data_IF_928916167250
#
_entry.id   IF_928916167250
#
_cell.length_a   1.000
_cell.length_b   1.000
_cell.length_c   1.000
_cell.angle_alpha   90.00
_cell.angle_beta   90.00
_cell.angle_gamma   90.00
#
_symmetry.space_group_name_H-M   'P 1'
#
loop_
_entity.id
_entity.type
_entity.pdbx_description
1 polymer ?
#
# COMPACT_ATOMS: atom_id res chain seq x y z
N UNK A 1 7.13 -18.72 11.19
CA UNK A 1 6.26 -17.53 10.90
C UNK A 1 6.44 -17.21 9.16
N UNK A 2 5.97 -16.74 8.64
CA UNK A 2 6.80 -16.71 7.50
C UNK A 2 7.16 -15.47 7.22
N UNK A 3 8.39 -15.70 6.32
CA UNK A 3 9.16 -14.30 6.13
C UNK A 3 8.97 -13.24 5.32
N UNK A 4 7.79 -13.66 4.56
CA UNK A 4 6.69 -12.36 4.33
C UNK A 4 5.70 -11.70 4.36
N UNK A 5 5.94 -11.10 5.37
CA UNK A 5 5.20 -10.07 5.94
C UNK A 5 5.71 -8.98 6.95
N UNK A 6 5.41 -7.89 6.43
CA UNK A 6 5.83 -6.54 7.22
C UNK A 6 5.11 -6.16 8.14
N UNK A 7 5.21 -6.39 9.75
CA UNK A 7 4.30 -5.41 10.37
C UNK A 7 4.41 -3.84 10.02
N UNK A 8 3.47 -3.02 9.87
CA UNK A 8 3.08 -1.74 10.14
C UNK A 8 2.39 -1.34 11.36
N UNK A 9 2.90 -0.21 11.77
CA UNK A 9 2.17 -0.08 13.21
C UNK A 9 2.06 -1.12 14.09
N UNK A 10 0.80 -0.93 14.83
CA UNK A 10 -0.13 -1.76 16.09
C UNK A 10 -0.52 -3.03 15.58
N UNK A 11 -1.86 -2.51 14.29
CA UNK A 11 -2.17 -3.58 13.29
C UNK A 11 -2.19 -3.86 12.43
N UNK A 12 -1.03 -3.16 11.73
CA UNK A 12 -1.20 -3.17 9.92
C UNK A 12 -0.19 -4.15 9.72
N UNK A 13 -0.18 -5.10 8.66
CA UNK A 13 0.39 -5.38 8.00
C UNK A 13 0.51 -5.90 6.50
N UNK A 14 1.54 -5.74 5.50
CA UNK A 14 1.51 -6.20 4.37
C UNK A 14 2.13 -7.40 4.37
N UNK A 15 1.72 -8.51 3.57
CA UNK A 15 2.57 -9.87 3.53
C UNK A 15 1.93 -10.34 2.00
N UNK A 16 3.31 -10.74 1.57
CA UNK A 16 3.39 -11.61 0.38
C UNK A 16 3.06 -12.52 0.17
N UNK A 17 1.96 -12.80 -0.60
CA UNK A 17 0.81 -14.39 -0.80
C UNK A 17 1.35 -15.04 -2.18
N UNK A 18 1.91 -14.00 -3.45
CA UNK A 18 2.16 -14.81 -4.62
C UNK A 18 2.65 -13.76 -5.53
N UNK A 19 3.19 -14.44 -6.31
CA UNK A 19 3.94 -13.78 -7.44
C UNK A 19 4.13 -14.66 -8.52
N UNK A 20 3.38 -14.00 -9.90
CA UNK A 20 3.49 -14.59 -11.57
C UNK A 20 4.91 -13.40 -12.04
N UNK A 21 5.72 -14.59 -12.49
CA UNK A 21 6.48 -13.63 -13.14
C UNK A 21 7.73 -13.20 -12.59
N UNK A 22 8.88 -12.82 -13.53
CA UNK A 22 10.07 -12.38 -12.78
C UNK A 22 10.85 -11.56 -13.75
N UNK A 23 11.71 -11.12 -13.55
CA UNK A 23 13.04 -10.32 -14.48
C UNK A 23 13.05 -11.18 -15.85
N UNK A 24 13.24 -12.35 -16.02
CA UNK A 24 13.32 -13.22 -17.64
C UNK A 24 11.87 -12.90 -18.01
N UNK A 25 11.17 -13.41 -17.30
CA UNK A 25 9.55 -13.05 -18.14
C UNK A 25 9.28 -11.71 -18.25
N UNK A 26 9.90 -10.48 -17.97
CA UNK A 26 9.79 -9.29 -18.37
C UNK A 26 10.51 -8.86 -19.55
N UNK A 27 12.00 -9.72 -19.82
CA UNK A 27 12.46 -9.45 -20.77
C UNK A 27 12.19 -10.76 -21.88
N UNK A 28 11.30 -11.70 -21.84
CA UNK A 28 10.73 -12.59 -22.98
C UNK A 28 9.60 -11.86 -23.67
N UNK A 29 8.47 -11.24 -22.78
CA UNK A 29 7.83 -10.52 -23.37
C UNK A 29 8.60 -9.25 -23.85
N UNK A 30 9.12 -8.47 -23.79
CA UNK A 30 9.44 -7.68 -24.33
C UNK A 30 10.41 -8.12 -25.29
N UNK A 31 10.72 -9.67 -25.67
CA UNK A 31 11.39 -9.94 -27.34
C UNK A 31 10.59 -10.77 -27.91
N UNK A 32 9.24 -10.89 -27.81
CA UNK A 32 8.26 -10.89 -28.34
C UNK A 32 8.26 -10.23 -29.52
N UNK A 33 8.30 -9.23 -29.35
CA UNK A 33 8.26 -8.14 -30.30
C UNK A 33 9.15 -8.16 -31.62
N UNK A 34 10.01 -8.89 -31.35
CA UNK A 34 11.23 -9.04 -32.43
C UNK A 34 11.18 -10.08 -33.17
N UNK A 35 10.66 -11.01 -32.69
CA UNK A 35 9.64 -12.42 -33.51
C UNK A 35 10.88 -13.71 -33.21
N UNK A 36 11.01 -15.03 -33.24
CA UNK A 36 11.45 -16.09 -33.68
C UNK A 36 13.04 -15.54 -33.73
N UNK A 37 14.27 -16.01 -32.94
CA UNK A 37 15.56 -16.23 -33.72
C UNK A 37 16.14 -14.64 -33.03
N UNK A 38 15.48 -13.90 -32.41
CA UNK A 38 16.27 -12.52 -31.85
C UNK A 38 17.73 -13.09 -30.81
N UNK A 39 18.81 -12.80 -31.52
CA UNK A 39 20.31 -12.97 -30.00
C UNK A 39 20.28 -12.14 -29.09
N UNK A 40 20.19 -12.70 -27.93
CA UNK A 40 20.25 -12.24 -26.84
C UNK A 40 21.24 -11.07 -27.03
N UNK A 41 21.41 -10.02 -26.95
CA UNK A 41 22.05 -8.70 -27.51
C UNK A 41 23.32 -7.89 -25.88
N UNK A 42 22.00 -7.95 -24.57
CA UNK A 42 22.32 -7.48 -23.52
C UNK A 42 21.82 -7.96 -22.24
N UNK A 43 22.34 -8.32 -21.25
CA UNK A 43 22.21 -8.90 -19.93
C UNK A 43 20.62 -8.25 -19.68
N UNK A 44 20.05 -9.04 -18.96
CA UNK A 44 18.88 -8.94 -18.83
C UNK A 44 18.42 -7.74 -18.14
N UNK A 45 19.31 -7.68 -17.12
CA UNK A 45 18.98 -6.29 -15.99
C UNK A 45 19.28 -4.56 -16.87
N UNK A 46 19.95 -4.61 -17.87
CA UNK A 46 20.05 -3.81 -18.81
C UNK A 46 19.15 -3.22 -19.63
N UNK A 47 18.36 -4.50 -20.11
CA UNK A 47 16.90 -4.32 -21.16
C UNK A 47 15.90 -4.04 -19.85
N UNK A 48 15.56 -4.18 -18.79
CA UNK A 48 15.04 -3.94 -17.76
C UNK A 48 15.07 -2.65 -17.69
N UNK A 49 15.92 -1.76 -17.57
CA UNK A 49 16.30 -0.70 -16.99
C UNK A 49 16.62 0.26 -18.37
N UNK A 50 16.63 -0.31 -19.52
CA UNK A 50 16.50 0.36 -20.87
C UNK A 50 14.58 0.79 -20.79
N UNK A 51 14.02 -0.76 -20.72
CA UNK A 51 12.71 -0.36 -20.85
C UNK A 51 11.79 0.46 -19.83
N UNK A 52 12.37 0.00 -18.60
CA UNK A 52 11.98 1.49 -17.40
C UNK A 52 12.20 2.69 -17.39
N UNK A 53 13.60 3.36 -17.86
CA UNK A 53 13.93 4.48 -17.88
C UNK A 53 12.78 4.90 -19.53
N UNK A 54 12.83 4.30 -20.64
CA UNK A 54 11.97 4.67 -21.98
C UNK A 54 10.45 4.36 -21.97
N UNK A 55 10.07 4.27 -20.35
CA UNK A 55 8.72 4.14 -20.04
C UNK A 55 7.89 3.04 -20.90
N UNK A 56 8.66 2.04 -21.56
CA UNK A 56 7.65 0.73 -22.24
C UNK A 56 7.43 -0.36 -20.82
N UNK A 57 6.31 0.08 -20.73
CA UNK A 57 5.65 -0.60 -19.15
C UNK A 57 4.77 -1.70 -19.95
N UNK A 58 4.04 -2.12 -21.09
CA UNK A 58 3.75 -3.61 -21.40
C UNK A 58 4.27 -5.17 -20.95
N UNK A 59 5.96 -5.13 -21.19
CA UNK A 59 6.29 -6.33 -20.16
C UNK A 59 6.32 -6.46 -19.40
N UNK A 60 5.97 -4.97 -18.33
CA UNK A 60 6.36 -5.31 -17.14
C UNK A 60 5.06 -5.96 -16.93
N UNK A 61 3.62 -5.31 -17.43
CA UNK A 61 2.40 -5.85 -16.77
C UNK A 61 2.14 -7.62 -17.31
N UNK A 62 3.14 -7.96 -17.49
CA UNK A 62 2.88 -9.89 -17.21
C UNK A 62 3.67 -10.08 -16.29
N UNK A 63 3.79 -9.70 -15.30
CA UNK A 63 4.03 -9.89 -14.05
C UNK A 63 3.36 -9.03 -12.72
N UNK A 64 2.47 -9.88 -12.03
CA UNK A 64 1.59 -9.37 -11.49
C UNK A 64 2.48 -10.13 -9.44
N UNK A 65 1.79 -9.91 -8.34
CA UNK A 65 2.03 -9.45 -7.30
C UNK A 65 0.83 -9.50 -6.31
N UNK A 66 0.36 -10.74 -5.85
CA UNK A 66 -0.61 -10.52 -4.51
C UNK A 66 -0.03 -9.69 -3.83
N UNK A 67 -0.82 -9.49 -2.53
CA UNK A 67 -0.76 -9.16 -0.93
C UNK A 67 -1.97 -9.34 -0.55
N UNK A 68 -1.65 -9.70 0.81
CA UNK A 68 -2.93 -9.45 2.24
C UNK A 68 -2.06 -8.05 2.39
N UNK A 69 -3.14 -7.14 2.25
CA UNK A 69 -2.81 -5.91 3.56
C UNK A 69 -4.01 -5.72 4.42
N UNK A 70 -3.63 -5.26 5.78
CA UNK A 70 -4.62 -4.52 6.51
C UNK A 70 -3.97 -2.99 6.72
N UNK A 71 -5.02 -2.41 6.42
CA UNK A 71 -4.46 -1.01 6.63
C UNK A 71 -5.83 -0.29 7.06
N UNK A 72 -5.87 0.92 7.25
CA UNK A 72 -6.77 1.81 7.84
C UNK A 72 -7.27 2.34 6.30
N UNK A 73 -8.73 2.22 6.82
CA UNK A 73 -9.77 2.93 5.34
C UNK A 73 -9.40 4.29 4.70
N UNK A 74 -8.82 4.81 5.11
CA UNK A 74 -8.25 6.51 4.95
C UNK A 74 -7.12 5.90 4.04
N UNK A 75 -6.43 5.03 4.29
CA UNK A 75 -5.07 4.75 3.51
C UNK A 75 -5.37 4.02 2.86
N UNK A 76 -6.53 3.19 2.13
CA UNK A 76 -7.11 2.39 1.51
C UNK A 76 -7.60 3.23 0.43
N UNK A 77 -8.11 4.59 0.65
CA UNK A 77 -8.77 5.51 -0.34
C UNK A 77 -8.02 6.01 -1.41
N UNK A 78 -6.33 6.19 -0.69
CA UNK A 78 -5.56 6.12 -0.99
C UNK A 78 -4.55 5.51 -2.24
N UNK A 79 -5.30 4.30 -1.92
CA UNK A 79 -4.36 3.24 -2.26
C UNK A 79 -5.20 2.48 -3.31
N UNK A 80 -6.91 2.76 -3.44
CA UNK A 80 -6.89 2.43 -4.63
C UNK A 80 -7.41 3.40 -5.85
N UNK A 81 -6.76 4.28 -5.43
CA UNK A 81 -6.24 5.36 -7.11
C UNK A 81 -5.23 5.06 -7.99
N UNK A 82 -4.26 3.95 -7.69
CA UNK A 82 -3.88 2.86 -8.30
C UNK A 82 -4.24 2.22 -9.18
N UNK A 83 -5.00 2.46 -10.06
CA UNK A 83 -6.20 1.92 -10.93
C UNK A 83 -5.52 0.42 -11.46
N UNK A 84 -4.15 0.29 -11.64
CA UNK A 84 -3.62 -0.95 -11.97
C UNK A 84 -4.00 -2.43 -11.18
N UNK A 85 -4.64 -2.17 -10.20
CA UNK A 85 -4.48 -3.36 -8.86
C UNK A 85 -6.45 -3.87 -9.25
N UNK A 86 -5.90 -5.04 -8.87
CA UNK A 86 -7.60 -5.81 -8.74
C UNK A 86 -7.67 -6.07 -7.09
N UNK A 87 -8.68 -5.70 -6.50
CA UNK A 87 -8.95 -5.42 -5.28
C UNK A 87 -10.29 -6.31 -4.86
N UNK A 88 -10.09 -6.93 -3.51
CA UNK A 88 -10.82 -7.26 -2.85
C UNK A 88 -11.36 -6.73 -1.61
N UNK A 89 -11.97 -6.81 -0.90
CA UNK A 89 -12.14 -6.00 0.59
C UNK A 89 -12.79 -6.78 1.52
N UNK A 90 -12.45 -6.57 2.43
CA UNK A 90 -13.28 -7.17 3.74
C UNK A 90 -14.41 -6.65 4.09
N UNK A 91 -15.83 -7.17 3.96
CA UNK A 91 -16.66 -6.94 4.09
C UNK A 91 -17.46 -6.89 5.53
N UNK A 92 -18.02 -5.59 6.11
CA UNK A 92 -18.74 -5.39 7.49
C UNK A 92 -20.35 -6.18 7.32
N UNK A 93 -20.37 -6.24 6.17
CA UNK A 93 -22.13 -7.53 5.71
C UNK A 93 -21.86 -8.75 5.88
N UNK A 94 -20.77 -9.35 5.51
CA UNK A 94 -20.99 -10.50 5.63
C UNK A 94 -20.37 -11.13 7.36
N UNK A 95 -19.47 -10.11 8.15
CA UNK A 95 -18.93 -10.42 9.61
C UNK A 95 -18.58 -8.75 10.22
N UNK A 96 -18.38 -9.67 11.42
CA UNK A 96 -18.26 -8.25 12.15
C UNK A 96 -17.16 -7.37 12.30
N UNK A 97 -16.86 -6.19 11.85
CA UNK A 97 -15.73 -5.51 11.37
C UNK A 97 -14.75 -5.78 13.09
N UNK A 98 -13.34 -5.89 12.65
CA UNK A 98 -12.03 -5.60 13.91
C UNK A 98 -12.69 -4.40 14.66
N UNK A 99 -12.04 -4.32 15.70
CA UNK A 99 -12.46 -2.98 16.86
C UNK A 99 -11.06 -2.03 16.55
N UNK A 100 -10.15 -2.54 15.77
CA UNK A 100 -8.45 -1.49 15.52
C UNK A 100 -9.20 -0.85 14.86
N UNK A 101 -8.43 0.39 15.44
CA UNK A 101 -8.40 1.59 15.05
C UNK A 101 -7.01 1.96 14.72
N UNK A 102 -6.58 2.78 13.81
CA UNK A 102 -5.49 3.55 14.00
C UNK A 102 -5.47 4.65 14.78
N UNK A 103 -5.00 4.79 15.57
CA UNK A 103 -4.64 5.89 16.82
C UNK A 103 -2.96 6.71 16.81
N UNK A 104 -3.40 7.66 16.10
CA UNK A 104 -1.86 8.15 16.43
C UNK A 104 -2.02 8.89 17.35
N UNK A 105 -0.43 8.75 17.58
CA UNK A 105 -0.25 8.99 19.04
C UNK A 105 1.23 9.80 19.14
N UNK A 106 1.67 10.78 19.95
CA UNK A 106 3.14 11.51 20.13
C UNK A 106 3.80 11.94 18.57
N UNK A 107 4.40 11.56 18.45
CA UNK A 107 5.63 12.13 16.90
C UNK A 107 4.69 11.71 15.38
N UNK A 108 3.50 10.97 15.84
CA UNK A 108 2.68 10.69 14.91
C UNK A 108 1.87 11.86 14.32
N UNK A 109 0.95 12.62 15.58
CA UNK A 109 0.52 13.78 15.94
C UNK A 109 1.88 15.46 15.21
N UNK A 110 1.16 15.37 14.17
CA UNK A 110 2.04 16.65 13.48
C UNK A 110 1.02 17.72 13.04
N UNK A 111 2.02 18.95 12.61
CA UNK A 111 1.05 20.23 12.73
C UNK A 111 0.65 20.06 11.06
N UNK A 112 0.10 20.66 10.82
CA UNK A 112 -0.17 20.89 8.99
C UNK A 112 1.14 21.93 8.27
N UNK A 113 1.56 21.33 7.23
CA UNK A 113 2.94 22.22 6.63
C UNK A 113 2.22 23.42 5.80
N UNK A 114 3.05 24.12 6.22
CA UNK A 114 2.83 26.07 6.09
C UNK A 114 3.00 26.01 4.42
N UNK A 115 4.10 24.89 4.02
CA UNK A 115 4.41 25.25 2.62
C UNK A 115 3.98 24.23 1.93
N UNK A 116 3.18 23.06 2.00
CA UNK A 116 2.60 22.23 1.57
C UNK A 116 1.41 21.62 1.87
N UNK A 117 0.92 22.68 1.38
CA UNK A 117 -0.94 21.83 2.26
C UNK A 117 -0.94 20.33 2.54
N UNK A 118 -0.95 19.70 1.66
CA UNK A 118 -1.05 18.18 1.27
C UNK A 118 -0.47 17.34 2.69
N UNK A 119 0.70 18.07 2.74
CA UNK A 119 1.77 17.52 3.67
C UNK A 119 2.19 17.71 5.13
N UNK A 120 2.50 17.39 5.96
CA UNK A 120 2.76 17.59 7.41
C UNK A 120 4.23 18.21 7.35
N UNK A 121 4.57 18.85 8.45
CA UNK A 121 5.85 19.31 8.83
C UNK A 121 6.50 19.09 10.50
N UNK A 122 7.68 18.61 10.45
CA UNK A 122 8.41 18.94 11.56
C UNK A 122 8.19 19.98 12.76
N UNK A 123 7.67 19.39 13.63
CA UNK A 123 7.04 20.62 14.76
C UNK A 123 6.39 19.55 15.84
N UNK A 124 5.88 20.32 16.95
CA UNK A 124 5.09 19.79 18.23
C UNK A 124 3.43 20.68 17.64
N UNK A 125 2.45 19.78 18.08
CA UNK A 125 1.14 20.39 18.00
C UNK A 125 0.90 21.04 19.37
N UNK A 126 0.44 21.83 19.40
CA UNK A 126 -0.27 22.93 20.53
C UNK A 126 -1.45 21.33 21.50
N UNK A 127 -0.74 21.42 22.51
CA UNK A 127 -1.67 20.41 23.26
C UNK A 127 -2.47 19.03 23.17
N UNK A 128 -1.04 17.90 22.12
CA UNK A 128 -1.00 16.69 21.89
C UNK A 128 -2.23 15.90 22.98
N UNK A 129 -2.13 16.33 23.97
CA UNK A 129 -2.49 15.18 25.14
C UNK A 129 -4.51 15.64 25.18
N UNK A 130 -4.66 16.48 24.64
CA UNK A 130 -6.28 16.90 24.08
C UNK A 130 -6.21 16.36 23.57
N UNK A 131 -6.09 16.86 22.20
CA UNK A 131 -5.87 15.81 20.50
C UNK A 131 -6.00 14.37 20.81
N UNK A 132 -5.05 13.78 21.39
CA UNK A 132 -5.33 12.53 21.75
C UNK A 132 -6.58 12.22 22.70
N UNK A 133 -7.08 12.91 23.21
CA UNK A 133 -8.05 12.79 24.54
C UNK A 133 -9.45 12.72 23.47
N UNK A 134 -9.71 13.97 22.85
CA UNK A 134 -11.10 13.59 21.90
C UNK A 134 -10.64 12.61 20.67
N UNK A 135 -9.45 12.33 19.98
CA UNK A 135 -9.50 11.23 19.61
C UNK A 135 -10.23 9.48 19.66
N UNK A 136 -9.63 9.95 20.98
CA UNK A 136 -10.11 8.39 21.87
C UNK A 136 -11.33 8.43 22.12
N UNK A 137 -11.75 9.60 22.85
CA UNK A 137 -13.33 9.76 22.95
C UNK A 137 -14.42 9.44 21.34
N UNK A 138 -13.74 9.82 20.19
CA UNK A 138 -14.70 9.82 18.97
C UNK A 138 -14.37 8.13 18.87
N UNK A 139 -13.23 7.78 19.05
CA UNK A 139 -13.44 6.35 18.66
C UNK A 139 -13.90 5.65 19.11
N UNK A 140 -13.86 5.50 20.83
CA UNK A 140 -14.64 4.92 21.75
C UNK A 140 -16.08 4.92 21.29
N UNK A 141 -16.88 6.10 21.03
CA UNK A 141 -17.78 6.80 21.23
C UNK A 141 -18.39 5.53 19.40
N UNK A 142 -17.59 6.35 18.58
CA UNK A 142 -17.94 5.20 17.55
C UNK A 142 -18.06 3.40 17.82
N UNK A 143 -17.04 2.98 18.64
CA UNK A 143 -17.25 1.54 18.77
C UNK A 143 -18.37 1.11 19.64
N UNK A 144 -18.89 1.73 20.53
CA UNK A 144 -19.96 1.42 21.39
C UNK A 144 -20.89 1.39 20.50
N UNK A 145 -21.34 2.31 19.51
CA UNK A 145 -22.09 2.53 18.87
C UNK A 145 -22.43 1.52 18.10
N UNK A 146 -20.99 1.24 17.55
CA UNK A 146 -21.87 -0.13 16.18
C UNK A 146 -21.97 -1.26 17.04
N UNK A 147 -21.25 -1.30 18.32
CA UNK A 147 -21.89 -2.85 18.79
C UNK A 147 -23.31 -2.65 19.62
N UNK A 148 -24.23 -2.11 19.37
CA UNK A 148 -25.29 -1.86 20.17
C UNK A 148 -26.12 -1.46 18.60
N UNK A 149 -25.92 -1.88 17.92
CA UNK A 149 -26.75 -2.19 16.96
C UNK A 149 -26.86 -3.75 16.34
#
# INVERSE_FOLDING_TARGET
>A
MSDNEIKVHKHGFVKLLDVMGNDEEVENAARISYGEGTRKVSQTRNLIRYLMRHKHTSPFEMCEVKFHIKLPIFVMRQLVRHRTANLNEYSGRYSVMSDDFYFPKGKNLKPQSTTNKQGREDGELRNPGEIEFELFRIFDGAKNAYHNL
#
